data_IF_703490134434
#
_entry.id   IF_703490134434
#
_cell.length_a   1.000
_cell.length_b   1.000
_cell.length_c   1.000
_cell.angle_alpha   90.00
_cell.angle_beta   90.00
_cell.angle_gamma   90.00
#
_symmetry.space_group_name_H-M   'P 1'
#
loop_
_entity.id
_entity.type
_entity.pdbx_description
1 polymer ?
#
# COMPACT_ATOMS: atom_id res chain seq x y z
N UNK A 1 -4.80 31.49 -3.00
CA UNK A 1 -3.81 30.86 -3.92
C UNK A 1 -4.73 29.32 -3.56
N UNK A 2 -4.10 28.47 -5.14
CA UNK A 2 -4.70 27.02 -5.48
C UNK A 2 -3.61 26.57 -4.38
N UNK A 3 -4.02 25.27 -3.56
CA UNK A 3 -2.77 24.96 -3.24
C UNK A 3 -1.80 24.12 -4.70
N UNK A 4 -0.64 24.53 -4.19
CA UNK A 4 0.71 23.66 -4.95
C UNK A 4 0.18 22.39 -4.61
N UNK A 5 0.05 21.77 -5.74
CA UNK A 5 0.17 20.16 -5.82
C UNK A 5 1.53 19.60 -5.02
N UNK A 6 1.48 18.96 -3.72
CA UNK A 6 2.47 19.20 -2.86
C UNK A 6 3.53 17.56 -3.99
N UNK A 7 4.55 18.08 -5.03
CA UNK A 7 5.38 17.59 -5.22
C UNK A 7 5.43 16.60 -4.40
N UNK A 8 5.21 15.08 -4.24
CA UNK A 8 5.81 14.24 -3.77
C UNK A 8 7.62 13.91 -4.12
N UNK A 9 8.00 14.69 -2.70
CA UNK A 9 9.57 14.92 -2.73
C UNK A 9 10.43 13.76 -3.13
N UNK A 10 10.66 13.53 -4.30
CA UNK A 10 11.14 12.22 -4.93
C UNK A 10 12.51 11.61 -4.39
N UNK A 11 12.43 10.49 -3.63
CA UNK A 11 13.64 10.23 -3.07
C UNK A 11 14.93 9.46 -3.66
N UNK A 12 16.24 9.39 -3.63
CA UNK A 12 16.88 8.83 -4.62
C UNK A 12 17.93 7.75 -4.17
N UNK A 13 18.21 6.40 -4.03
CA UNK A 13 19.01 5.66 -3.24
C UNK A 13 19.42 4.42 -4.43
N UNK A 14 20.29 3.56 -3.28
CA UNK A 14 21.43 2.54 -4.45
C UNK A 14 20.78 1.24 -4.19
N UNK A 15 20.31 0.22 -4.85
CA UNK A 15 20.17 -1.07 -4.98
C UNK A 15 21.00 -1.89 -5.70
N UNK A 16 22.01 -2.39 -5.08
CA UNK A 16 23.06 -3.04 -5.76
C UNK A 16 23.49 -2.68 -7.24
N UNK A 17 24.39 -1.37 -6.94
CA UNK A 17 24.71 -0.30 -7.97
C UNK A 17 23.80 0.36 -8.85
N UNK A 18 22.59 -0.12 -8.76
CA UNK A 18 21.62 0.72 -9.31
C UNK A 18 20.71 1.49 -8.70
N UNK A 19 20.39 2.70 -9.28
CA UNK A 19 19.81 3.62 -9.08
C UNK A 19 18.49 3.66 -9.61
N UNK A 20 17.68 3.67 -7.35
CA UNK A 20 16.47 3.78 -7.40
C UNK A 20 15.57 5.20 -7.22
N UNK A 21 14.50 5.40 -8.05
CA UNK A 21 14.12 6.68 -7.40
C UNK A 21 12.23 6.24 -6.79
N UNK A 22 12.22 7.04 -5.88
CA UNK A 22 11.07 6.87 -5.21
C UNK A 22 9.95 7.88 -4.69
N UNK A 23 9.17 7.51 -3.88
CA UNK A 23 7.97 8.55 -3.27
C UNK A 23 6.99 7.86 -2.19
N UNK A 24 7.38 8.57 -1.27
CA UNK A 24 6.41 7.96 0.13
C UNK A 24 4.77 8.27 -0.32
N UNK A 25 4.04 7.45 0.06
CA UNK A 25 2.65 7.26 -0.34
C UNK A 25 2.24 6.97 0.74
N UNK A 26 0.74 7.38 1.42
CA UNK A 26 -0.16 6.73 2.15
C UNK A 26 -0.54 5.90 1.79
N UNK A 27 -1.28 4.84 3.15
CA UNK A 27 -2.18 3.95 2.66
C UNK A 27 -3.47 4.70 2.65
N UNK A 28 -4.40 4.14 1.69
CA UNK A 28 -5.54 5.18 1.39
C UNK A 28 -6.18 5.10 3.18
N UNK A 29 -7.15 6.83 3.04
CA UNK A 29 -7.55 7.23 3.78
C UNK A 29 -8.86 5.82 4.53
N UNK A 30 -8.76 5.83 6.06
CA UNK A 30 -9.79 5.29 6.87
C UNK A 30 -9.15 3.67 6.25
N UNK A 31 -7.75 3.59 5.79
CA UNK A 31 -6.86 1.83 6.25
C UNK A 31 -5.84 2.51 7.09
N UNK A 32 -5.14 1.30 7.56
CA UNK A 32 -4.31 0.85 8.19
C UNK A 32 -3.30 -0.18 7.59
N UNK A 33 -2.09 -0.23 7.29
CA UNK A 33 -1.01 -1.37 6.54
C UNK A 33 -0.67 -1.97 7.48
N UNK A 34 -0.95 -3.23 7.59
CA UNK A 34 -0.50 -4.30 8.59
C UNK A 34 0.54 -4.97 7.74
N UNK A 35 1.43 -6.03 8.56
CA UNK A 35 2.95 -6.16 8.62
C UNK A 35 1.78 -7.73 9.08
N UNK A 36 1.89 -9.18 8.51
CA UNK A 36 0.84 -10.18 8.99
C UNK A 36 2.11 -11.41 9.00
N UNK A 37 2.46 -11.82 10.53
CA UNK A 37 3.63 -13.03 10.61
C UNK A 37 2.93 -14.36 10.48
N UNK A 38 2.69 -15.43 10.26
CA UNK A 38 2.50 -16.73 9.83
C UNK A 38 2.94 -17.11 11.85
N UNK A 39 1.92 -17.60 12.31
CA UNK A 39 2.23 -18.43 13.65
C UNK A 39 3.18 -19.67 13.56
N UNK A 40 3.46 -20.36 14.60
CA UNK A 40 3.49 -21.93 14.47
C UNK A 40 2.82 -22.58 13.15
N UNK A 41 3.25 -23.42 12.36
CA UNK A 41 2.73 -24.71 11.69
C UNK A 41 1.38 -25.35 12.55
N UNK A 42 0.33 -25.38 12.02
CA UNK A 42 -0.80 -26.21 12.72
C UNK A 42 0.00 -27.82 13.28
N UNK A 43 0.10 -28.25 13.95
CA UNK A 43 0.33 -29.90 14.62
C UNK A 43 0.01 -30.73 13.75
N UNK A 44 -1.33 -30.09 13.27
CA UNK A 44 -2.76 -30.97 12.89
C UNK A 44 -3.02 -30.70 11.34
N UNK A 45 -2.55 -31.38 10.23
CA UNK A 45 -3.03 -30.65 8.93
C UNK A 45 -4.84 -30.04 8.40
N UNK A 46 -5.63 -30.44 9.55
CA UNK A 46 -6.58 -30.19 9.79
C UNK A 46 -6.88 -28.56 10.58
N UNK A 47 -5.63 -28.64 10.63
CA UNK A 47 -6.04 -27.53 11.74
C UNK A 47 -5.59 -26.24 11.12
N UNK A 48 -6.27 -24.75 11.70
CA UNK A 48 -6.06 -23.87 10.63
C UNK A 48 -4.86 -22.71 10.97
N UNK A 49 -4.44 -21.95 10.04
CA UNK A 49 -3.12 -21.59 9.75
C UNK A 49 -3.54 -20.37 10.91
N UNK A 50 -2.70 -20.19 11.92
CA UNK A 50 -2.97 -18.68 12.77
C UNK A 50 -2.29 -17.57 12.08
N UNK A 51 -2.32 -16.63 11.69
CA UNK A 51 -1.63 -15.32 11.25
C UNK A 51 -1.73 -13.85 12.73
N UNK A 52 -0.57 -13.14 12.83
CA UNK A 52 -0.40 -12.75 13.97
C UNK A 52 0.22 -11.30 13.22
N UNK A 53 -0.52 -10.33 14.01
CA UNK A 53 -0.34 -8.80 13.33
C UNK A 53 1.26 -8.60 13.80
N UNK A 54 2.50 -8.15 13.36
CA UNK A 54 3.70 -7.98 14.06
C UNK A 54 4.02 -6.46 13.81
N UNK A 55 3.52 -5.92 12.63
CA UNK A 55 3.25 -4.58 13.63
C UNK A 55 2.43 -3.82 12.06
N UNK A 56 2.09 -2.01 11.98
CA UNK A 56 1.23 -1.50 11.60
C UNK A 56 2.27 -0.49 10.92
N UNK A 57 1.69 0.14 9.76
CA UNK A 57 2.36 1.13 8.97
C UNK A 57 1.48 1.97 8.10
N UNK A 58 1.55 3.27 8.43
CA UNK A 58 1.05 4.28 7.75
C UNK A 58 1.10 4.73 6.11
N UNK A 59 2.13 4.50 5.66
CA UNK A 59 3.03 4.86 4.55
C UNK A 59 3.90 4.42 4.20
N UNK A 60 4.12 4.03 2.61
CA UNK A 60 5.07 3.01 2.22
C UNK A 60 5.91 3.81 1.54
N UNK A 61 7.01 3.76 1.36
CA UNK A 61 7.98 4.01 -0.17
C UNK A 61 8.13 3.30 -1.19
N UNK A 62 7.22 3.54 -2.13
CA UNK A 62 7.35 2.77 -3.95
C UNK A 62 9.03 3.26 -4.29
N UNK A 63 9.04 2.37 -4.52
CA UNK A 63 10.73 2.42 -5.56
C UNK A 63 10.47 2.35 -6.96
N UNK A 64 11.07 3.08 -7.88
CA UNK A 64 11.01 2.17 -9.19
C UNK A 64 12.70 2.56 -9.51
N UNK A 65 12.89 1.30 -10.40
CA UNK A 65 14.43 1.85 -10.86
C UNK A 65 14.12 2.90 -12.28
N UNK A 66 15.40 3.91 -11.82
CA UNK A 66 15.80 5.17 -12.61
C UNK A 66 14.96 5.87 -13.05
N UNK A 67 13.74 6.36 -13.08
CA UNK A 67 12.75 7.07 -12.61
C UNK A 67 11.69 7.05 -11.66
N UNK A 68 11.16 8.55 -11.69
CA UNK A 68 10.19 8.87 -10.24
C UNK A 68 9.15 7.65 -10.62
N UNK A 69 8.16 7.19 -9.74
CA UNK A 69 6.94 6.68 -9.41
C UNK A 69 5.84 7.29 -9.70
N UNK A 70 4.74 7.55 -10.77
CA UNK A 70 3.95 8.12 -11.30
C UNK A 70 2.45 7.65 -11.05
N UNK A 71 1.35 8.10 -11.57
CA UNK A 71 -0.01 7.86 -11.00
C UNK A 71 -0.14 6.41 -11.67
N UNK A 72 0.49 5.98 -12.60
CA UNK A 72 0.05 4.38 -13.53
C UNK A 72 0.66 3.68 -13.50
N UNK A 73 1.48 3.76 -12.40
CA UNK A 73 2.32 2.51 -11.38
C UNK A 73 1.29 1.63 -10.99
N UNK A 74 0.96 0.29 -11.19
CA UNK A 74 0.10 -0.89 -11.12
C UNK A 74 0.36 -0.65 -9.19
N UNK A 75 1.02 -0.75 -7.93
CA UNK A 75 0.82 -0.26 -7.00
C UNK A 75 -0.25 0.70 -6.65
N UNK A 76 0.68 2.07 -7.09
CA UNK A 76 -0.20 3.63 -6.77
C UNK A 76 -1.82 3.27 -7.07
N UNK A 77 -1.97 2.17 -8.64
CA UNK A 77 -3.44 2.26 -9.02
C UNK A 77 -4.04 1.15 -7.94
N UNK A 78 -3.37 0.40 -7.54
CA UNK A 78 -4.24 -0.37 -6.63
C UNK A 78 -4.28 0.14 -5.16
N UNK A 79 -3.85 1.01 -4.86
CA UNK A 79 -3.89 1.92 -3.67
C UNK A 79 -5.47 2.37 -3.71
N UNK A 80 -5.79 3.11 -5.09
CA UNK A 80 -7.20 4.04 -5.26
C UNK A 80 -7.96 2.84 -5.42
N UNK A 81 -8.41 1.21 -5.14
CA UNK A 81 -9.14 0.54 -5.35
C UNK A 81 -9.95 0.79 -3.93
N UNK A 82 -9.87 0.77 -3.04
CA UNK A 82 -10.45 0.30 -1.60
C UNK A 82 -11.53 1.35 -2.04
N UNK A 83 -11.51 2.73 -2.35
CA UNK A 83 -12.51 4.07 -2.34
C UNK A 83 -13.23 3.68 -3.70
N UNK A 84 -12.61 2.63 -4.34
CA UNK A 84 -14.33 2.38 -5.77
C UNK A 84 -14.66 0.73 -5.17
N UNK A 85 -14.08 0.46 -4.62
CA UNK A 85 -14.92 -0.73 -3.83
C UNK A 85 -15.44 -0.57 -2.69
N UNK A 86 -15.49 0.70 -1.91
CA UNK A 86 -16.55 1.08 -1.09
C UNK A 86 -18.04 2.05 -2.28
N UNK A 87 -17.38 1.93 -3.19
CA UNK A 87 -18.82 2.67 -3.91
C UNK A 87 -19.64 1.60 -4.68
N UNK A 88 -19.15 0.72 -4.92
CA UNK A 88 -19.70 -0.73 -5.65
C UNK A 88 -20.35 -1.34 -4.86
N UNK A 89 -19.88 -2.06 -3.39
CA UNK A 89 -20.34 -2.25 -2.01
C UNK A 89 -21.22 -1.60 -1.15
N UNK A 90 -21.38 -0.20 -1.29
CA UNK A 90 -22.01 0.59 -0.88
C UNK A 90 -23.88 0.32 -0.91
N UNK A 91 -24.49 -0.13 0.25
CA UNK A 91 -25.97 -0.63 0.16
C UNK A 91 -26.72 0.49 -0.40
N UNK A 92 -27.61 -0.57 -1.31
CA UNK A 92 -28.70 0.09 -2.20
C UNK A 92 -29.73 1.34 -1.19
N UNK A 93 -30.54 1.99 -1.30
CA UNK A 93 -31.17 3.16 -0.18
C UNK A 93 -32.82 2.27 -0.69
N UNK A 94 -33.43 1.97 0.37
CA UNK A 94 -34.66 1.09 -0.21
C UNK A 94 -35.43 2.50 -0.71
N UNK A 95 -36.01 2.60 -1.50
CA UNK A 95 -37.37 3.67 -2.38
C UNK A 95 -38.11 3.82 -1.24
#
# INVERSE_FOLDING_TARGET
TPPTPLHLAVSSVSFRGRSLKGIRTAVPEGYVGLVLEEGQPPLMPSAERQLQVKSTFESLMVWNLERAPNATDEILMALRWPKIAEGIHASVADE
#
